data_IF_787833996108
#
_entry.id   IF_787833996108
#
_cell.length_a   1.000
_cell.length_b   1.000
_cell.length_c   1.000
_cell.angle_alpha   90.00
_cell.angle_beta   90.00
_cell.angle_gamma   90.00
#
_symmetry.space_group_name_H-M   'P 1'
#
loop_
_entity.id
_entity.type
_entity.pdbx_description
1 polymer ?
#
# COMPACT_ATOMS: atom_id res chain seq x y z
N UNK A 1 -0.71 27.02 26.33
CA UNK A 1 0.31 26.55 25.85
C UNK A 1 -0.05 25.62 24.15
N UNK A 2 0.58 25.91 23.20
CA UNK A 2 -0.21 25.35 22.08
C UNK A 2 0.17 24.51 21.77
N UNK A 3 -0.17 23.19 21.25
CA UNK A 3 0.46 21.51 20.74
C UNK A 3 0.77 22.04 19.21
N UNK A 4 1.56 21.23 18.96
CA UNK A 4 2.16 21.63 17.20
C UNK A 4 2.31 20.09 16.97
N UNK A 5 1.77 19.88 15.81
CA UNK A 5 1.94 18.27 15.15
C UNK A 5 2.54 18.36 13.66
N UNK A 6 3.74 17.68 13.86
CA UNK A 6 4.15 17.54 12.13
C UNK A 6 3.46 16.42 11.74
N UNK A 7 3.27 16.54 10.63
CA UNK A 7 2.27 15.42 9.88
C UNK A 7 3.33 15.34 8.44
N UNK A 8 4.29 14.24 8.26
CA UNK A 8 4.15 13.74 6.97
C UNK A 8 3.50 13.14 6.27
N UNK A 9 3.14 13.46 5.06
CA UNK A 9 2.15 13.31 4.19
C UNK A 9 3.10 12.14 3.12
N UNK A 10 2.13 10.94 2.88
CA UNK A 10 2.59 10.37 1.70
C UNK A 10 1.60 10.14 0.94
N UNK A 11 2.34 10.07 -0.27
CA UNK A 11 1.23 10.66 -2.04
C UNK A 11 1.98 9.38 -2.36
N UNK A 12 0.81 7.90 -2.87
CA UNK A 12 0.76 7.13 -4.05
C UNK A 12 0.86 8.06 -5.28
N UNK A 13 1.08 7.68 -6.12
CA UNK A 13 1.48 7.70 -7.81
C UNK A 13 0.71 6.96 -8.62
N UNK A 14 -0.19 6.81 -8.87
CA UNK A 14 -0.28 6.04 -10.24
C UNK A 14 0.40 6.05 -11.48
N UNK A 15 1.57 5.64 -12.01
CA UNK A 15 2.37 6.02 -13.30
C UNK A 15 1.67 5.21 -14.66
N UNK A 16 1.12 3.97 -14.22
CA UNK A 16 1.29 2.90 -15.35
C UNK A 16 0.17 1.88 -15.12
N UNK A 17 -0.91 1.35 -15.71
CA UNK A 17 -1.12 1.73 -17.08
C UNK A 17 -2.06 2.70 -17.39
N UNK A 18 -1.57 3.50 -18.37
CA UNK A 18 -2.59 4.38 -18.89
C UNK A 18 -3.81 4.35 -18.23
N UNK A 19 -4.74 3.19 -18.81
CA UNK A 19 -5.89 3.16 -18.25
C UNK A 19 -6.57 3.37 -17.10
N UNK A 20 -5.59 2.60 -15.77
CA UNK A 20 -5.52 3.23 -14.61
C UNK A 20 -5.23 4.35 -14.13
N UNK A 21 -4.87 4.94 -14.66
CA UNK A 21 -4.47 6.56 -14.08
C UNK A 21 -5.33 7.09 -14.61
N UNK A 22 -5.85 6.88 -15.48
CA UNK A 22 -7.27 7.71 -16.19
C UNK A 22 -7.91 7.37 -15.27
N UNK A 23 -8.63 6.17 -14.26
CA UNK A 23 -9.31 6.74 -12.94
C UNK A 23 -8.95 7.29 -11.80
N UNK A 24 -7.83 8.00 -12.03
CA UNK A 24 -7.70 8.56 -10.91
C UNK A 24 -6.64 10.16 -11.51
N UNK A 25 -7.76 10.18 -12.67
CA UNK A 25 -7.33 11.56 -13.53
C UNK A 25 -7.68 13.18 -12.27
N UNK A 26 -9.10 12.54 -11.60
CA UNK A 26 -9.22 13.92 -10.67
C UNK A 26 -8.34 14.28 -10.09
N UNK A 27 -7.17 13.80 -9.65
CA UNK A 27 -6.40 13.43 -8.68
C UNK A 27 -5.11 13.51 -9.03
N UNK A 28 -4.88 13.77 -10.96
CA UNK A 28 -3.78 13.75 -11.44
C UNK A 28 -3.22 12.05 -11.24
N UNK A 29 -3.57 11.17 -11.14
CA UNK A 29 -3.17 10.21 -11.15
C UNK A 29 -2.27 9.42 -9.25
N UNK A 30 -3.00 11.14 -8.17
CA UNK A 30 -2.65 10.50 -6.84
C UNK A 30 -3.71 9.92 -6.15
N UNK A 31 -2.98 9.38 -5.19
CA UNK A 31 -3.97 8.89 -3.76
C UNK A 31 -3.37 9.27 -2.51
N UNK A 32 -4.21 9.74 -1.95
CA UNK A 32 -3.97 10.22 -0.45
C UNK A 32 -3.89 9.45 0.09
N UNK A 33 -2.85 9.48 1.55
CA UNK A 33 -2.54 8.20 2.30
C UNK A 33 -2.39 8.75 3.09
N UNK A 34 -2.69 7.88 4.57
CA UNK A 34 -1.64 8.12 6.11
C UNK A 34 -0.41 7.37 6.14
N UNK A 35 0.82 7.70 6.11
CA UNK A 35 2.08 7.70 7.11
C UNK A 35 2.13 7.16 7.67
N UNK A 36 2.33 5.67 8.30
CA UNK A 36 2.79 5.00 9.54
C UNK A 36 3.57 5.76 9.72
N UNK A 37 3.80 5.94 11.69
CA UNK A 37 5.11 6.35 12.41
C UNK A 37 6.39 5.69 12.65
N UNK A 38 6.58 3.75 11.78
CA UNK A 38 7.43 3.44 12.24
C UNK A 38 7.77 3.16 10.25
N UNK A 39 8.82 2.84 9.77
CA UNK A 39 9.67 2.32 8.79
C UNK A 39 9.33 3.16 7.59
N UNK A 40 9.35 4.63 8.29
CA UNK A 40 9.15 5.69 7.70
C UNK A 40 10.37 6.45 6.59
N UNK A 41 10.24 6.30 4.83
CA UNK A 41 11.50 6.66 4.16
C UNK A 41 11.94 8.12 4.99
N UNK A 42 13.60 7.95 4.15
CA UNK A 42 13.83 9.68 4.42
C UNK A 42 13.18 10.72 3.72
N UNK A 43 13.15 11.85 4.04
CA UNK A 43 12.57 12.73 3.72
C UNK A 43 13.03 13.02 2.41
N UNK A 44 12.44 12.98 1.25
CA UNK A 44 12.46 13.37 0.01
C UNK A 44 12.12 12.21 -1.08
N UNK A 45 12.88 11.08 -1.01
CA UNK A 45 12.76 9.88 -0.94
C UNK A 45 11.39 8.95 -2.06
N UNK A 46 12.01 9.03 -3.11
CA UNK A 46 10.57 8.05 -4.05
C UNK A 46 10.94 6.57 -4.62
N UNK A 47 9.99 6.15 -4.30
CA UNK A 47 10.19 4.69 -5.34
C UNK A 47 9.29 4.63 -6.17
N UNK A 48 9.70 4.18 -7.23
CA UNK A 48 8.96 3.55 -8.30
C UNK A 48 9.25 2.42 -8.45
N UNK A 49 7.78 1.36 -8.24
CA UNK A 49 7.92 0.04 -8.31
C UNK A 49 6.70 -0.42 -8.77
N UNK A 50 6.15 -1.88 -8.69
CA UNK A 50 5.15 -2.85 -9.10
C UNK A 50 4.04 -2.48 -7.94
N UNK A 51 2.84 -2.47 -8.22
CA UNK A 51 1.74 -2.72 -7.45
C UNK A 51 1.82 -4.19 -7.42
N UNK A 52 1.59 -4.97 -6.46
CA UNK A 52 1.83 -6.60 -6.28
C UNK A 52 0.10 -6.83 -5.31
N UNK A 53 -0.55 -7.45 -5.61
CA UNK A 53 -1.80 -7.57 -4.10
C UNK A 53 -1.62 -8.74 -3.84
N UNK A 54 -1.19 -8.84 -2.59
CA UNK A 54 -1.40 -10.16 -1.75
C UNK A 54 -2.92 -10.79 -1.77
N UNK A 55 -3.18 -11.79 -2.98
CA UNK A 55 -4.43 -12.26 -2.21
C UNK A 55 -4.92 -13.24 -0.80
N UNK A 56 -5.12 -12.66 -0.16
CA UNK A 56 -5.20 -13.51 1.38
C UNK A 56 -5.70 -15.24 1.53
N UNK A 57 -5.55 -15.97 1.76
CA UNK A 57 -5.82 -17.33 2.20
C UNK A 57 -6.94 -17.26 3.29
N UNK A 58 -7.15 -16.25 4.01
CA UNK A 58 -8.52 -16.01 5.09
C UNK A 58 -7.18 -15.23 6.29
N UNK A 59 -6.52 -15.13 6.61
CA UNK A 59 -5.64 -14.77 7.51
C UNK A 59 -5.64 -13.37 7.48
N UNK A 60 -6.48 -12.75 6.78
CA UNK A 60 -6.08 -10.79 6.72
C UNK A 60 -4.85 -10.55 6.66
N UNK A 61 -3.85 -11.13 5.75
CA UNK A 61 -2.15 -11.01 5.62
C UNK A 61 -1.48 -10.90 7.12
N UNK A 62 -1.91 -11.51 7.96
CA UNK A 62 -1.43 -11.83 9.25
C UNK A 62 -0.35 -12.60 9.58
N UNK A 63 -0.51 -14.02 8.34
CA UNK A 63 0.60 -14.64 8.66
C UNK A 63 1.72 -14.89 7.05
N UNK A 64 2.82 -15.46 6.67
CA UNK A 64 3.73 -15.63 6.13
C UNK A 64 2.95 -16.55 5.21
N UNK A 65 2.35 -17.55 5.53
CA UNK A 65 1.05 -18.52 4.30
C UNK A 65 0.11 -18.09 3.72
N UNK A 66 -0.45 -16.93 4.31
CA UNK A 66 -1.32 -16.14 3.93
C UNK A 66 -1.43 -15.55 2.21
N UNK A 67 -0.22 -14.88 1.80
CA UNK A 67 -0.67 -14.96 0.20
C UNK A 67 0.81 -14.79 -0.14
N UNK A 68 0.66 -14.40 -1.54
CA UNK A 68 1.94 -14.75 -2.12
C UNK A 68 2.78 -13.37 -2.81
N UNK A 69 4.35 -13.25 -2.32
CA UNK A 69 4.58 -12.03 -3.28
C UNK A 69 5.41 -12.22 -4.63
N UNK A 70 5.77 -12.20 -5.72
CA UNK A 70 6.45 -12.62 -6.62
C UNK A 70 7.77 -12.15 -6.76
N UNK A 71 8.71 -13.17 -6.85
CA UNK A 71 10.50 -11.96 -6.76
C UNK A 71 10.25 -11.21 -7.67
N UNK A 72 10.70 -9.89 -7.36
CA UNK A 72 11.05 -9.01 -8.42
C UNK A 72 11.44 -8.96 -9.54
N UNK A 73 12.42 -10.38 -9.74
CA UNK A 73 12.78 -10.62 -11.13
C UNK A 73 12.14 -11.32 -12.06
N UNK A 74 10.77 -11.67 -11.80
CA UNK A 74 10.15 -12.14 -12.79
C UNK A 74 9.07 -11.44 -13.25
N UNK A 75 9.11 -9.98 -13.48
CA UNK A 75 8.40 -8.88 -13.77
C UNK A 75 8.96 -8.76 -15.17
N UNK A 76 7.87 -9.51 -16.39
CA UNK A 76 8.38 -7.98 -17.59
C UNK A 76 7.08 -7.46 -17.91
N UNK A 77 7.44 -5.99 -18.14
CA UNK A 77 5.76 -5.17 -18.48
C UNK A 77 5.82 -5.79 -19.61
N UNK A 78 4.24 -5.24 -19.90
CA UNK A 78 3.83 -5.81 -21.57
C UNK A 78 4.53 -5.27 -22.40
N UNK A 79 4.41 -5.34 -23.54
CA UNK A 79 4.90 -4.45 -24.32
C UNK A 79 6.09 -3.76 -24.60
N UNK A 80 7.20 -3.83 -24.08
CA UNK A 80 8.44 -3.96 -24.06
C UNK A 80 9.52 -4.65 -24.10
N UNK A 81 10.31 -4.44 -25.54
CA UNK A 81 11.86 -5.32 -25.73
C UNK A 81 12.87 -4.83 -24.98
N UNK A 82 12.99 -4.33 -24.03
CA UNK A 82 13.94 -3.77 -23.24
C UNK A 82 13.79 -4.90 -22.01
N UNK A 83 14.91 -4.96 -21.88
CA UNK A 83 15.60 -5.78 -20.73
C UNK A 83 15.86 -4.97 -19.26
N UNK A 84 15.38 -5.66 -18.04
CA UNK A 84 15.97 -5.19 -16.70
C UNK A 84 15.91 -3.57 -16.39
N UNK A 85 14.13 -3.31 -16.05
CA UNK A 85 14.17 -2.82 -14.77
C UNK A 85 13.41 -3.13 -13.75
N UNK A 86 14.31 -4.19 -13.05
CA UNK A 86 13.86 -4.46 -11.67
C UNK A 86 13.34 -3.51 -10.70
N UNK A 87 11.54 -3.69 -10.98
CA UNK A 87 10.40 -2.78 -10.10
C UNK A 87 10.66 -3.59 -9.13
N UNK A 88 11.05 -2.93 -7.80
CA UNK A 88 10.26 -3.38 -6.54
C UNK A 88 9.00 -3.58 -6.46
N UNK A 89 8.83 -4.14 -5.24
CA UNK A 89 7.36 -4.83 -4.98
C UNK A 89 7.09 -3.88 -3.81
N UNK A 90 5.48 -3.14 -4.62
CA UNK A 90 5.11 -2.31 -3.47
C UNK A 90 3.62 -3.07 -3.34
N UNK A 91 3.40 -3.79 -2.40
CA UNK A 91 2.58 -4.77 -1.92
C UNK A 91 1.56 -4.08 -0.91
N UNK A 92 0.51 -4.62 -1.95
CA UNK A 92 -0.71 -4.44 -1.20
C UNK A 92 -1.95 -5.00 -0.08
N UNK A 93 -1.89 -4.71 0.98
CA UNK A 93 -2.35 -5.79 1.64
C UNK A 93 -3.98 -4.79 2.49
N UNK A 94 -4.74 -5.83 3.32
CA UNK A 94 -6.45 -5.29 3.21
C UNK A 94 -6.15 -5.24 5.16
N UNK A 95 -6.37 -4.32 5.66
CA UNK A 95 -6.26 -3.94 7.52
C UNK A 95 -7.36 -4.71 7.76
N UNK A 96 -7.16 -5.19 9.16
CA UNK A 96 -7.94 -6.26 9.25
C UNK A 96 -7.41 -7.52 10.39
N UNK A 97 -7.70 -8.24 11.40
CA UNK A 97 -7.23 -9.35 12.22
C UNK A 97 -5.71 -9.21 12.74
N UNK A 98 -5.21 -7.83 12.59
CA UNK A 98 -3.49 -7.82 13.31
C UNK A 98 -3.59 -6.63 12.87
N UNK A 99 -2.18 -6.00 13.95
CA UNK A 99 -1.58 -4.83 13.67
C UNK A 99 -1.23 -4.22 12.53
N UNK A 100 -1.23 -3.22 12.24
CA UNK A 100 -0.22 -2.69 10.83
C UNK A 100 1.13 -2.93 10.72
N UNK A 101 2.20 -3.12 12.15
CA UNK A 101 3.34 -3.32 12.21
C UNK A 101 3.38 -5.02 11.62
N UNK A 102 2.22 -5.88 12.09
CA UNK A 102 2.44 -7.31 11.60
C UNK A 102 2.45 -7.48 10.40
N UNK A 103 1.16 -6.99 9.82
CA UNK A 103 1.26 -6.70 8.23
C UNK A 103 2.11 -6.25 7.32
N UNK A 104 2.95 -4.99 7.88
CA UNK A 104 4.44 -4.54 6.62
C UNK A 104 5.57 -5.70 7.54
N UNK A 105 5.68 -6.36 8.67
CA UNK A 105 7.09 -6.95 8.87
C UNK A 105 6.22 -8.54 8.05
N UNK A 106 5.12 -9.39 7.88
CA UNK A 106 5.14 -9.85 6.64
C UNK A 106 4.94 -9.72 5.10
N UNK A 107 4.82 -8.97 5.25
CA UNK A 107 5.22 -8.19 3.54
C UNK A 107 6.76 -8.26 3.34
N UNK A 108 7.43 -7.67 4.59
CA UNK A 108 8.59 -7.51 4.10
C UNK A 108 9.79 -8.62 4.05
N UNK A 109 9.53 -9.60 4.51
CA UNK A 109 9.95 -10.74 4.88
C UNK A 109 9.54 -11.39 3.38
N UNK A 110 8.14 -11.08 2.95
CA UNK A 110 8.19 -11.59 1.43
C UNK A 110 8.62 -10.25 0.16
N UNK A 111 9.78 -9.90 0.49
CA UNK A 111 10.35 -9.21 -0.44
C UNK A 111 9.36 -7.38 -0.69
N UNK A 112 8.83 -7.74 -0.06
CA UNK A 112 7.95 -5.83 0.00
C UNK A 112 8.99 -4.92 0.21
N UNK A 113 9.33 -3.76 -0.42
CA UNK A 113 9.71 -2.65 -0.53
C UNK A 113 9.55 -1.51 0.09
N UNK A 114 7.75 -1.53 -0.37
CA UNK A 114 7.13 -0.95 0.26
C UNK A 114 5.52 -1.47 0.47
N UNK A 115 4.41 -0.84 1.50
CA UNK A 115 3.29 -1.40 1.95
C UNK A 115 2.09 -0.56 1.37
N UNK A 116 1.51 -1.17 0.94
CA UNK A 116 0.09 -0.39 0.79
C UNK A 116 -0.92 -1.45 1.86
N UNK A 117 -1.40 -0.25 2.87
CA UNK A 117 -2.25 -0.81 3.86
C UNK A 117 -3.82 -0.45 2.89
N UNK A 118 -4.80 -1.09 2.93
CA UNK A 118 -5.89 -0.60 2.45
C UNK A 118 -7.29 -0.79 3.60
N UNK A 119 -7.79 0.38 3.89
CA UNK A 119 -8.67 -0.29 5.12
C UNK A 119 -9.85 -0.79 4.41
N UNK A 120 -10.39 -1.21 5.86
CA UNK A 120 -11.31 -2.76 5.96
C UNK A 120 -12.34 -2.14 5.09
N UNK A 121 -12.75 -3.58 4.99
CA UNK A 121 -14.58 -3.52 3.74
C UNK A 121 -15.78 -2.72 4.73
N UNK A 122 -16.09 -2.86 5.58
CA UNK A 122 -16.90 -2.23 6.63
C UNK A 122 -17.04 -0.60 7.26
N UNK A 123 -15.46 0.07 6.54
CA UNK A 123 -15.21 0.95 6.72
C UNK A 123 -15.83 2.71 5.97
N UNK A 124 -16.63 3.28 6.98
CA UNK A 124 -17.30 4.54 6.24
C UNK A 124 -16.31 5.32 6.06
N UNK A 125 -14.74 5.15 6.43
CA UNK A 125 -14.17 6.33 6.47
C UNK A 125 -13.72 6.72 4.78
N UNK A 126 -13.65 8.30 4.65
CA UNK A 126 -13.54 8.59 2.96
C UNK A 126 -11.42 8.52 2.91
N UNK A 127 -11.57 8.86 1.56
CA UNK A 127 -10.18 9.21 1.44
C UNK A 127 -9.56 10.46 2.60
N UNK A 128 -10.44 11.42 2.59
CA UNK A 128 -10.55 13.04 3.82
C UNK A 128 -9.99 12.39 5.23
N UNK A 129 -10.75 11.48 5.82
CA UNK A 129 -10.35 10.88 7.23
C UNK A 129 -9.33 10.23 7.71
N UNK A 130 -9.29 9.30 6.67
CA UNK A 130 -7.79 8.57 6.10
C UNK A 130 -6.48 9.32 6.40
N UNK A 131 -6.85 10.78 6.01
CA UNK A 131 -5.48 11.72 5.78
C UNK A 131 -4.73 12.13 7.33
N UNK A 132 -6.61 11.77 8.51
CA UNK A 132 -5.74 12.76 9.64
C UNK A 132 -5.82 11.87 10.30
N UNK A 133 -5.87 10.57 9.91
CA UNK A 133 -5.37 9.14 10.60
C UNK A 133 -3.66 9.48 11.25
N UNK A 134 -3.80 8.64 12.52
CA UNK A 134 -2.09 8.64 13.19
C UNK A 134 -1.79 6.20 12.55
N UNK A 135 -1.09 6.06 11.93
CA UNK A 135 -1.11 4.87 11.64
C UNK A 135 0.09 4.64 12.95
N UNK A 136 0.14 4.29 13.93
CA UNK A 136 0.92 3.95 15.05
C UNK A 136 1.51 2.62 15.03
N UNK A 137 2.81 2.54 15.33
CA UNK A 137 3.37 1.86 15.82
C UNK A 137 3.04 0.92 17.03
N UNK A 138 2.79 -0.53 17.44
CA UNK A 138 2.55 -1.18 18.75
C UNK A 138 3.48 -1.58 19.41
N UNK A 139 4.28 -0.98 19.09
CA UNK A 139 6.04 -1.54 19.88
C UNK A 139 6.38 -2.09 19.93
N UNK A 140 6.66 -2.34 18.91
CA UNK A 140 7.49 -3.91 17.47
C UNK A 140 7.62 -3.39 16.44
N UNK A 141 7.51 -2.09 15.95
CA UNK A 141 7.99 -1.69 14.77
C UNK A 141 9.35 -0.92 14.61
N UNK A 142 10.07 -1.09 15.92
CA UNK A 142 11.32 -0.88 15.59
C UNK A 142 12.62 -1.50 14.83
N UNK A 143 12.05 -2.28 14.15
CA UNK A 143 13.21 -2.97 13.04
C UNK A 143 12.32 -3.52 11.93
N UNK A 144 11.32 -2.29 11.09
CA UNK A 144 10.93 -1.84 9.92
C UNK A 144 11.15 -1.01 9.32
N UNK A 145 12.02 -1.09 8.50
CA UNK A 145 12.73 -0.29 7.53
C UNK A 145 12.46 -0.10 6.11
N UNK A 146 10.86 -0.61 5.99
CA UNK A 146 10.44 -0.41 4.69
C UNK A 146 9.19 0.61 4.61
N UNK A 147 8.85 1.97 4.17
CA UNK A 147 7.36 2.67 4.35
C UNK A 147 6.11 1.72 3.86
N UNK A 148 5.19 2.34 4.83
CA UNK A 148 3.89 1.73 4.64
C UNK A 148 3.03 3.20 4.53
N UNK A 149 1.68 2.99 3.97
CA UNK A 149 0.81 3.90 4.04
C UNK A 149 -0.31 3.34 4.01
N UNK A 150 -1.75 4.05 4.77
CA UNK A 150 -2.86 3.24 4.66
C UNK A 150 -3.56 4.62 3.89
N UNK A 151 -4.43 3.84 2.81
CA UNK A 151 -5.51 4.52 2.23
C UNK A 151 -7.08 3.93 2.21
N UNK A 152 -8.11 4.56 1.66
CA UNK A 152 -9.19 4.29 1.58
C UNK A 152 -9.42 2.85 1.33
N UNK A 153 -11.09 2.12 1.00
CA UNK A 153 -11.58 1.04 0.30
C UNK A 153 -11.18 1.54 -0.66
N UNK A 154 -12.03 2.55 -0.99
CA UNK A 154 -12.32 2.78 -2.74
C UNK A 154 -11.21 3.15 -3.51
N UNK A 155 -9.93 4.09 -3.53
CA UNK A 155 -9.07 3.87 -3.75
C UNK A 155 -8.35 2.67 -3.77
N UNK A 156 -8.13 2.18 -3.21
CA UNK A 156 -7.78 0.36 -3.30
C UNK A 156 -8.10 -0.43 -4.02
N UNK A 157 -9.22 -0.54 -4.15
CA UNK A 157 -10.50 -1.24 -4.93
C UNK A 157 -9.83 -0.49 -6.39
N UNK A 158 -9.97 0.68 -7.02
CA UNK A 158 -9.44 1.55 -8.15
C UNK A 158 -7.70 0.78 -8.27
N UNK A 159 -7.14 0.47 -7.50
CA UNK A 159 -5.58 0.65 -7.47
C UNK A 159 -5.31 -0.71 -8.24
N UNK A 160 -6.36 -1.47 -7.45
CA UNK A 160 -6.23 -3.18 -7.72
C UNK A 160 -7.00 -3.67 -9.13
N UNK A 161 -7.52 -2.56 -9.59
CA UNK A 161 -8.57 -3.22 -10.55
C UNK A 161 -10.14 -3.43 -10.34
N UNK A 162 -10.01 -3.81 -9.47
CA UNK A 162 -11.38 -4.31 -9.00
C UNK A 162 -12.07 -3.50 -8.99
N UNK A 163 -13.42 -3.67 -9.96
CA UNK A 163 -14.70 -3.20 -10.03
C UNK A 163 -15.76 -3.45 -8.78
N UNK A 164 -15.93 -2.02 -8.03
CA UNK A 164 -16.47 -2.28 -6.83
C UNK A 164 -18.10 -3.69 -6.76
N UNK A 165 -17.91 -4.05 -7.59
CA UNK A 165 -18.83 -5.26 -8.14
C UNK A 165 -19.07 -6.41 -8.15
N UNK A 166 -18.38 -6.46 -6.76
CA UNK A 166 -17.88 -8.35 -6.44
C UNK A 166 -18.18 -8.24 -4.84
N UNK A 167 -19.37 -7.40 -4.61
CA UNK A 167 -20.23 -8.08 -3.71
C UNK A 167 -20.82 -9.37 -4.28
N UNK A 168 -20.40 -10.61 -4.14
CA UNK A 168 -20.58 -12.04 -4.74
C UNK A 168 -20.13 -12.99 -3.51
N UNK A 169 -20.76 -13.29 -2.18
CA UNK A 169 -21.78 -14.50 -2.38
C UNK A 169 -22.22 -13.71 -0.43
#
# INVERSE_FOLDING_TARGET
MGKLQLVQRFTVRVVAPRKLKQEFQQTGGRIDGSTATFGAPFYGDSFLGRLVYGDSKGELHCTDGDYDVPEPSEYTPEGKSYKEVSLINIVLVERGGCSFVTKVKVARRKHAHAVIIVDKKDSVLTSQDIRNIIVADDGYGSNINIPSVLISRPDGSCAVGFPADVARR
#
